data_IF_800421445314
#
_entry.id   IF_800421445314
#
_cell.length_a   1.000
_cell.length_b   1.000
_cell.length_c   1.000
_cell.angle_alpha   90.00
_cell.angle_beta   90.00
_cell.angle_gamma   90.00
#
_symmetry.space_group_name_H-M   'P 1'
#
loop_
_entity.id
_entity.type
_entity.pdbx_description
1 polymer ?
#
# COMPACT_ATOMS: atom_id res chain seq x y z
N UNK A 1 -8.23 -1.05 -10.36
CA UNK A 1 -8.41 -0.97 -8.54
C UNK A 1 -9.78 0.08 -8.53
N UNK A 2 -9.40 1.03 -8.97
CA UNK A 2 -10.37 2.70 -9.23
C UNK A 2 -11.90 2.28 -9.44
N UNK A 3 -12.28 1.62 -10.29
CA UNK A 3 -13.45 1.03 -10.49
C UNK A 3 -14.28 0.08 -9.20
N UNK A 4 -13.58 -0.39 -8.88
CA UNK A 4 -13.74 -1.31 -7.61
C UNK A 4 -14.25 -0.51 -6.41
N UNK A 5 -12.73 0.39 -6.61
CA UNK A 5 -12.92 1.21 -5.09
C UNK A 5 -14.10 2.58 -5.21
N UNK A 6 -14.54 2.50 -6.26
CA UNK A 6 -15.92 3.83 -6.15
C UNK A 6 -17.18 2.56 -5.61
N UNK A 7 -17.40 1.65 -5.00
CA UNK A 7 -17.92 0.87 -4.19
C UNK A 7 -17.86 1.43 -2.78
N UNK A 8 -18.12 1.88 -1.69
CA UNK A 8 -17.72 2.19 -0.96
C UNK A 8 -17.45 0.95 0.52
N UNK A 9 -18.14 0.20 0.19
CA UNK A 9 -18.07 -1.28 1.01
C UNK A 9 -16.96 -2.05 0.73
N UNK A 10 -15.92 -1.62 -0.52
CA UNK A 10 -14.94 -2.76 -0.98
C UNK A 10 -13.53 -1.84 -0.03
N UNK A 11 -13.35 -2.88 0.58
CA UNK A 11 -11.75 -2.47 1.22
C UNK A 11 -10.87 -2.03 0.48
N UNK A 12 -9.82 -1.27 0.94
CA UNK A 12 -8.83 -0.86 0.47
C UNK A 12 -7.55 -1.30 1.30
N UNK A 13 -7.09 -2.38 0.37
CA UNK A 13 -6.19 -2.99 1.59
C UNK A 13 -4.60 -2.80 0.51
N UNK A 14 -3.45 -2.35 1.28
CA UNK A 14 -2.04 -2.49 0.69
C UNK A 14 -0.83 -3.29 1.68
N UNK A 15 -0.02 -3.79 0.87
CA UNK A 15 0.94 -4.41 1.32
C UNK A 15 2.28 -3.94 2.12
N UNK A 16 2.44 -2.80 1.57
CA UNK A 16 3.58 -1.36 2.13
C UNK A 16 3.07 -0.44 1.31
N UNK A 17 3.90 1.30 1.95
CA UNK A 17 3.80 1.92 1.09
C UNK A 17 4.91 2.61 0.86
N UNK A 18 6.37 2.12 0.19
CA UNK A 18 7.16 2.51 0.16
C UNK A 18 7.52 2.95 -0.99
N UNK A 19 7.84 4.36 -1.24
CA UNK A 19 7.61 4.81 -2.62
C UNK A 19 8.86 4.23 -3.45
N UNK A 20 9.91 3.84 -3.14
CA UNK A 20 10.73 3.44 -4.12
C UNK A 20 11.34 1.98 -3.35
N UNK A 21 12.28 1.54 -4.04
CA UNK A 21 12.96 0.08 -3.81
C UNK A 21 14.13 0.48 -3.83
N UNK A 22 14.96 -0.31 -2.88
CA UNK A 22 16.37 -0.28 -2.67
C UNK A 22 17.12 -0.59 -4.18
N UNK A 23 17.86 0.51 -4.48
CA UNK A 23 18.42 -0.48 -5.86
C UNK A 23 20.51 -0.06 -5.59
N UNK A 24 21.25 -0.61 -6.24
CA UNK A 24 22.60 -1.00 -5.91
C UNK A 24 23.26 0.15 -6.66
N UNK A 25 22.65 1.24 -7.51
CA UNK A 25 22.85 1.91 -8.09
C UNK A 25 22.45 3.12 -8.18
N UNK A 26 22.22 4.44 -8.93
CA UNK A 26 21.93 5.69 -9.36
C UNK A 26 20.06 5.39 -9.55
N UNK A 27 19.80 4.59 -9.92
CA UNK A 27 18.63 4.37 -10.78
C UNK A 27 17.45 4.49 -9.30
N UNK A 28 16.38 4.74 -9.51
CA UNK A 28 15.30 5.23 -8.43
C UNK A 28 13.87 4.40 -9.35
N UNK A 29 13.55 2.81 -8.79
CA UNK A 29 12.55 1.98 -9.13
C UNK A 29 11.92 2.39 -8.16
N UNK A 30 10.64 2.38 -9.15
CA UNK A 30 9.42 2.79 -8.25
C UNK A 30 8.90 1.39 -7.10
N UNK A 31 8.48 1.70 -6.06
CA UNK A 31 7.62 1.03 -5.08
C UNK A 31 6.90 0.67 -4.84
N UNK A 32 6.34 -0.54 -4.20
CA UNK A 32 4.38 -0.76 -4.19
C UNK A 32 3.62 1.21 -3.54
N UNK A 33 4.19 1.44 -2.78
CA UNK A 33 4.12 3.23 -2.50
C UNK A 33 3.60 3.79 -3.55
N UNK A 34 4.37 3.86 -4.51
CA UNK A 34 4.45 4.52 -6.15
C UNK A 34 3.08 4.20 -6.78
N UNK A 35 2.78 3.12 -7.22
CA UNK A 35 1.69 2.48 -7.74
C UNK A 35 0.26 2.64 -6.69
N UNK A 36 0.39 2.55 -5.55
CA UNK A 36 -0.67 2.84 -4.52
C UNK A 36 -1.11 4.16 -4.72
N UNK A 37 0.02 4.90 -4.46
CA UNK A 37 -0.34 6.75 -4.42
C UNK A 37 -1.48 6.81 -5.96
N UNK A 38 -0.83 6.29 -6.94
CA UNK A 38 -2.34 6.69 -8.29
C UNK A 38 -2.86 5.96 -7.75
N UNK A 39 -3.65 4.91 -7.07
CA UNK A 39 -4.68 3.84 -7.20
C UNK A 39 -5.49 5.38 -6.34
N UNK A 40 -4.96 5.59 -4.78
CA UNK A 40 -5.29 6.21 -3.70
C UNK A 40 -6.00 7.57 -4.15
N UNK A 41 -5.19 8.14 -5.37
CA UNK A 41 -5.66 9.31 -5.81
C UNK A 41 -6.90 9.05 -6.65
N UNK A 42 -6.47 8.19 -7.96
CA UNK A 42 -7.82 8.56 -8.82
C UNK A 42 -8.85 7.71 -8.19
N UNK A 43 -9.29 7.14 -6.98
CA UNK A 43 -10.20 6.81 -6.11
C UNK A 43 -11.00 7.82 -5.14
N UNK A 44 -9.84 8.70 -4.71
CA UNK A 44 -10.05 9.31 -3.39
C UNK A 44 -10.22 8.62 -2.57
N UNK A 45 -9.60 7.80 -1.83
CA UNK A 45 -9.68 6.84 -1.03
C UNK A 45 -8.25 6.32 -0.30
N UNK A 46 -8.13 6.03 0.94
CA UNK A 46 -7.20 6.04 1.77
C UNK A 46 -6.65 4.33 1.60
N UNK A 47 -6.06 3.60 1.66
CA UNK A 47 -5.46 2.59 2.01
C UNK A 47 -5.52 2.25 3.73
N UNK A 48 -5.67 0.69 3.61
CA UNK A 48 -5.00 0.29 5.26
C UNK A 48 -3.84 -0.11 5.16
N UNK A 49 -3.10 0.38 5.59
CA UNK A 49 -1.31 -0.42 5.23
C UNK A 49 -1.26 -2.04 6.02
N UNK A 50 -0.90 -2.93 5.62
CA UNK A 50 -0.58 -4.44 6.33
C UNK A 50 0.42 -4.33 6.91
N UNK A 51 1.65 -3.79 6.33
CA UNK A 51 3.13 -4.19 6.52
C UNK A 51 3.72 -3.30 7.58
N UNK A 52 4.87 -3.21 7.41
CA UNK A 52 6.00 -1.98 8.94
C UNK A 52 5.55 -0.72 8.17
N UNK A 53 5.90 0.33 8.64
CA UNK A 53 5.67 -0.01 10.68
C UNK A 53 4.28 -0.72 11.17
N UNK A 54 3.27 -0.55 10.36
CA UNK A 54 2.04 -0.45 10.90
C UNK A 54 1.33 -2.40 12.01
N UNK A 55 0.53 -1.67 12.77
CA UNK A 55 0.14 -2.72 13.77
C UNK A 55 -0.18 -4.01 13.31
N UNK A 56 -0.89 -3.95 12.14
CA UNK A 56 -1.32 -5.34 11.80
C UNK A 56 0.25 -6.96 11.12
N UNK A 57 0.36 -5.92 10.91
CA UNK A 57 2.08 -6.84 10.48
C UNK A 57 2.59 -7.69 11.89
N UNK A 58 2.61 -6.92 13.47
CA UNK A 58 2.75 -7.34 14.41
C UNK A 58 2.02 -7.96 14.58
N UNK A 59 0.49 -7.20 14.88
CA UNK A 59 -0.79 -8.12 15.45
C UNK A 59 -0.79 -9.74 14.83
N UNK A 60 -0.73 -9.75 13.39
CA UNK A 60 -0.78 -11.13 12.42
C UNK A 60 0.40 -11.94 13.47
N UNK A 61 1.72 -11.64 14.26
CA UNK A 61 2.78 -12.88 14.61
C UNK A 61 2.36 -12.88 16.17
N UNK A 62 1.78 -12.10 16.41
CA UNK A 62 1.12 -12.56 17.92
C UNK A 62 -0.06 -13.55 18.01
N UNK A 63 -0.66 -13.74 16.83
CA UNK A 63 -2.18 -14.73 17.08
C UNK A 63 -1.17 -16.19 16.48
N UNK A 64 -0.22 -16.04 16.23
CA UNK A 64 0.18 -17.52 15.63
C UNK A 64 0.89 -18.49 16.97
#
# INVERSE_FOLDING_TARGET
AATYLNRPNVLFLATNDDASLPQSDETVMPGAGSILSSIATASCRSPTILGKPHAPMFDAIRLA
#
